data_IF_922873025687
#
_entry.id   IF_922873025687
#
_cell.length_a   1.000
_cell.length_b   1.000
_cell.length_c   1.000
_cell.angle_alpha   90.00
_cell.angle_beta   90.00
_cell.angle_gamma   90.00
#
_symmetry.space_group_name_H-M   'P 1'
#
loop_
_entity.id
_entity.type
_entity.pdbx_description
1 polymer ?
#
# COMPACT_ATOMS: atom_id res chain seq x y z
N UNK A 1 8.15 -3.77 -7.38
CA UNK A 1 8.03 -3.27 -6.40
C UNK A 1 8.02 -1.64 -6.62
N UNK A 2 7.05 -0.27 -6.31
CA UNK A 2 7.19 0.94 -6.77
C UNK A 2 8.41 1.41 -7.32
N UNK A 3 8.52 2.27 -8.49
CA UNK A 3 9.70 2.67 -8.77
C UNK A 3 9.47 4.22 -8.92
N UNK A 4 10.37 5.27 -9.06
CA UNK A 4 10.42 6.56 -8.87
C UNK A 4 9.73 6.85 -7.38
N UNK A 5 9.31 8.66 -7.58
CA UNK A 5 8.85 9.30 -6.04
C UNK A 5 10.04 8.81 -4.99
N UNK A 6 10.87 8.53 -5.02
CA UNK A 6 12.23 8.09 -3.81
C UNK A 6 12.02 6.30 -3.82
N UNK A 7 10.78 5.78 -4.48
CA UNK A 7 11.25 3.89 -4.24
C UNK A 7 12.41 3.85 -5.47
N UNK A 8 13.01 3.05 -5.08
CA UNK A 8 13.97 2.18 -5.62
C UNK A 8 13.79 0.96 -6.83
N UNK A 9 12.24 0.77 -6.57
CA UNK A 9 12.13 -0.16 -7.76
C UNK A 9 12.81 -1.77 -7.98
N UNK A 10 12.94 -2.19 -6.73
CA UNK A 10 13.21 -3.77 -6.66
C UNK A 10 12.22 -4.29 -7.70
N UNK A 11 13.36 -5.64 -8.15
CA UNK A 11 12.92 -6.71 -8.48
C UNK A 11 12.01 -7.97 -8.03
N UNK A 12 11.06 -8.49 -8.74
CA UNK A 12 10.30 -9.05 -7.71
C UNK A 12 10.47 -10.19 -6.85
N UNK A 13 12.18 -10.67 -7.13
CA UNK A 13 13.12 -11.65 -6.72
C UNK A 13 13.59 -10.90 -5.59
N UNK A 14 14.06 -9.64 -6.19
CA UNK A 14 15.13 -9.00 -4.60
C UNK A 14 14.12 -8.31 -3.34
N UNK A 15 12.97 -8.24 -3.96
CA UNK A 15 11.56 -7.63 -2.62
C UNK A 15 11.38 -9.23 -2.18
N UNK A 16 10.97 -10.38 -2.79
CA UNK A 16 11.30 -11.37 -2.06
C UNK A 16 11.92 -12.10 -0.93
N UNK A 17 13.30 -11.52 -1.05
CA UNK A 17 14.50 -11.69 -0.31
C UNK A 17 14.63 -10.57 0.83
N UNK A 18 13.99 -9.75 0.32
CA UNK A 18 13.87 -8.83 1.60
C UNK A 18 12.78 -9.15 2.56
N UNK A 19 11.82 -9.52 1.78
CA UNK A 19 10.38 -9.92 2.70
C UNK A 19 10.93 -11.22 3.54
N UNK A 20 11.78 -12.17 2.47
CA UNK A 20 11.88 -13.52 3.40
C UNK A 20 13.13 -13.23 4.53
N UNK A 21 13.97 -12.29 4.59
CA UNK A 21 15.20 -11.80 5.80
C UNK A 21 14.40 -11.03 6.74
N UNK A 22 13.55 -10.25 6.41
CA UNK A 22 12.60 -9.38 7.23
C UNK A 22 11.94 -10.79 8.18
N UNK A 23 11.03 -11.46 7.87
CA UNK A 23 10.16 -13.08 8.34
C UNK A 23 11.28 -13.39 9.35
N UNK A 24 12.84 -13.97 9.05
CA UNK A 24 13.77 -14.43 9.27
C UNK A 24 13.89 -13.65 11.03
N UNK A 25 13.78 -12.18 10.74
CA UNK A 25 13.93 -11.47 12.53
C UNK A 25 12.65 -11.23 13.00
N UNK A 26 12.01 -11.32 12.19
CA UNK A 26 10.61 -10.98 12.89
C UNK A 26 9.10 -10.72 11.85
N UNK A 27 8.30 -11.96 12.23
CA UNK A 27 7.06 -12.07 11.04
C UNK A 27 6.20 -10.50 11.07
N UNK A 28 6.31 -9.87 12.61
CA UNK A 28 5.27 -8.77 12.36
C UNK A 28 5.84 -7.31 11.48
N UNK A 29 7.05 -7.28 11.28
CA UNK A 29 7.68 -6.45 10.42
C UNK A 29 8.10 -6.68 8.76
N UNK A 30 8.25 -8.03 8.91
CA UNK A 30 7.32 -8.23 7.63
C UNK A 30 6.30 -8.52 7.13
N UNK A 31 5.31 -8.05 7.27
CA UNK A 31 4.13 -8.19 7.26
C UNK A 31 3.58 -6.82 7.08
N UNK A 32 4.18 -6.07 8.04
CA UNK A 32 4.17 -4.66 7.80
C UNK A 32 4.56 -4.06 6.55
N UNK A 33 5.83 -4.75 6.35
CA UNK A 33 6.82 -4.09 5.14
C UNK A 33 5.29 -4.51 3.68
N UNK A 34 4.90 -5.68 3.91
CA UNK A 34 4.06 -6.04 3.03
C UNK A 34 3.23 -5.48 2.58
N UNK A 35 2.57 -4.99 4.10
CA UNK A 35 1.11 -4.05 3.65
C UNK A 35 1.58 -2.60 3.14
N UNK A 36 2.58 -1.71 3.53
CA UNK A 36 2.66 -0.79 3.52
C UNK A 36 3.59 -0.74 1.83
N UNK A 37 4.32 -1.31 1.65
CA UNK A 37 5.34 -1.23 0.31
C UNK A 37 4.02 -1.60 -0.51
N UNK A 38 3.64 -3.08 -0.29
CA UNK A 38 3.19 -3.93 -1.56
C UNK A 38 1.75 -3.81 -1.71
N UNK A 39 1.01 -3.34 -0.79
CA UNK A 39 -0.37 -2.93 -1.13
C UNK A 39 -0.74 -1.29 -0.85
N UNK A 40 -0.19 -0.72 0.34
CA UNK A 40 -0.32 0.65 0.35
C UNK A 40 0.11 1.48 -0.81
N UNK A 41 1.08 1.43 -0.75
CA UNK A 41 2.55 2.59 -1.99
C UNK A 41 2.02 1.96 -3.27
N UNK A 42 1.74 0.10 -3.29
CA UNK A 42 1.27 0.18 -4.84
C UNK A 42 0.17 0.44 -5.21
N UNK A 43 -0.80 0.44 -3.86
CA UNK A 43 -2.08 0.91 -4.70
C UNK A 43 -1.87 2.79 -5.01
N UNK A 44 -1.52 3.25 -4.35
CA UNK A 44 -1.23 4.70 -4.66
C UNK A 44 -0.54 5.00 -5.98
N UNK A 45 0.72 4.08 -6.71
CA UNK A 45 1.36 4.24 -7.47
C UNK A 45 0.48 3.98 -8.86
N UNK A 46 -0.41 3.03 -8.37
CA UNK A 46 -0.86 2.56 -9.56
C UNK A 46 -1.90 3.33 -10.16
N UNK A 47 -3.00 3.73 -9.11
CA UNK A 47 -3.98 4.24 -9.05
C UNK A 47 -4.20 5.59 -8.92
N UNK A 48 -3.41 5.93 -8.01
CA UNK A 48 -3.48 7.59 -8.00
C UNK A 48 -3.22 8.70 -8.86
N UNK A 49 -3.68 9.61 -8.83
CA UNK A 49 -3.16 10.75 -9.43
C UNK A 49 -1.66 11.17 -9.34
N UNK A 50 -1.38 11.80 -10.14
CA UNK A 50 0.18 12.07 -10.23
C UNK A 50 0.33 13.25 -9.27
N UNK A 51 -0.41 14.06 -8.62
CA UNK A 51 -0.65 15.01 -7.25
C UNK A 51 -0.25 13.98 -6.03
N UNK A 52 -1.31 12.90 -6.01
CA UNK A 52 -1.40 11.93 -4.86
C UNK A 52 -0.12 11.34 -5.02
N UNK A 53 0.62 10.75 -6.07
CA UNK A 53 1.95 10.21 -6.35
C UNK A 53 2.97 11.70 -5.61
N UNK A 54 2.74 12.14 -6.11
CA UNK A 54 4.33 13.41 -5.49
C UNK A 54 4.16 13.57 -4.20
N UNK A 55 2.70 13.72 -3.81
CA UNK A 55 2.38 13.83 -2.32
C UNK A 55 2.67 13.23 -1.01
N UNK A 56 2.42 11.68 -1.50
CA UNK A 56 2.59 10.51 -0.73
C UNK A 56 3.65 9.23 -0.69
N UNK A 57 3.92 9.47 -1.99
CA UNK A 57 4.90 8.03 -1.97
C UNK A 57 6.16 8.65 -1.05
N UNK A 58 6.89 9.88 -1.43
CA UNK A 58 8.22 10.46 -0.96
C UNK A 58 8.28 9.97 0.42
N UNK A 59 6.86 10.60 1.26
CA UNK A 59 7.20 10.16 2.44
C UNK A 59 6.62 9.16 2.90
N UNK A 60 6.50 8.35 2.42
CA UNK A 60 6.31 6.67 2.73
C UNK A 60 7.36 5.95 2.37
N UNK A 61 8.14 6.49 1.21
CA UNK A 61 9.51 5.97 1.51
C UNK A 61 10.25 5.59 2.27
N UNK A 62 10.38 7.14 3.17
CA UNK A 62 10.99 7.60 3.94
C UNK A 62 10.41 7.13 5.49
N UNK A 63 9.44 6.28 5.38
CA UNK A 63 8.68 5.93 6.65
C UNK A 63 8.27 7.21 7.63
N UNK A 64 7.88 8.50 7.03
CA UNK A 64 7.47 9.87 7.45
C UNK A 64 5.34 9.85 7.69
N UNK A 65 5.35 9.06 6.80
CA UNK A 65 3.58 8.23 6.81
C UNK A 65 3.64 6.47 6.47
N UNK A 66 2.72 6.02 6.81
CA UNK A 66 2.64 4.98 7.50
C UNK A 66 1.51 4.44 6.74
N UNK A 67 1.52 3.46 5.53
CA UNK A 67 -0.07 2.87 5.03
C UNK A 67 -0.63 1.34 5.39
N UNK A 68 -1.85 1.86 5.46
CA UNK A 68 -2.82 0.49 5.86
C UNK A 68 -4.02 0.12 5.18
N UNK A 69 -3.87 -0.92 4.81
CA UNK A 69 -5.00 -0.93 3.44
C UNK A 69 -6.23 -1.50 4.52
N UNK A 70 -7.40 -1.17 4.11
CA UNK A 70 -8.64 -1.57 5.35
C UNK A 70 -9.57 -2.03 3.31
N UNK A 71 -9.37 -3.40 3.51
CA UNK A 71 -10.00 -3.99 2.49
C UNK A 71 -11.17 -4.42 3.13
N UNK A 72 -11.18 -5.55 4.21
CA UNK A 72 -12.24 -6.43 4.94
C UNK A 72 -13.19 -5.82 5.39
N UNK A 73 -14.93 -6.03 5.07
CA UNK A 73 -16.09 -5.39 5.51
C UNK A 73 -16.77 -6.64 6.02
N UNK A 74 -17.79 -6.23 6.73
CA UNK A 74 -18.09 -7.56 8.24
C UNK A 74 -18.48 -8.62 7.66
N UNK A 75 -19.23 -8.24 6.39
CA UNK A 75 -19.90 -9.58 5.09
C UNK A 75 -18.79 -10.22 4.29
N UNK A 76 -17.47 -8.99 3.70
CA UNK A 76 -16.93 -9.54 2.88
C UNK A 76 -15.32 -9.86 3.17
N UNK A 77 -14.51 -10.92 3.41
CA UNK A 77 -13.38 -11.21 3.43
C UNK A 77 -12.52 -11.23 2.36
N UNK A 78 -12.73 -12.76 2.35
CA UNK A 78 -11.96 -13.07 0.85
C UNK A 78 -12.70 -13.27 -0.34
N UNK A 79 -14.23 -12.87 0.04
CA UNK A 79 -15.07 -12.24 -1.30
C UNK A 79 -14.13 -10.76 -1.46
N UNK A 80 -13.19 -10.15 -1.39
CA UNK A 80 -13.16 -9.00 -1.97
C UNK A 80 -13.73 -8.56 -3.18
N UNK A 81 -14.44 -9.35 -4.91
CA UNK A 81 -14.94 -8.28 -5.86
C UNK A 81 -16.41 -7.88 -5.33
N UNK A 82 -16.78 -8.63 -4.15
CA UNK A 82 -18.42 -8.43 -3.73
C UNK A 82 -18.59 -7.08 -2.77
N UNK A 83 -17.62 -6.28 -2.75
CA UNK A 83 -17.37 -5.32 -1.38
C UNK A 83 -18.49 -3.92 -1.87
N UNK A 84 -19.66 -3.65 -0.90
CA UNK A 84 -20.55 -3.10 -0.32
C UNK A 84 -20.12 -1.49 -0.26
N UNK A 85 -18.71 -1.38 -0.09
CA UNK A 85 -18.47 0.14 0.65
C UNK A 85 -18.46 1.02 -0.92
N UNK A 86 -18.75 2.25 -0.59
CA UNK A 86 -19.26 3.15 -1.87
C UNK A 86 -18.83 4.40 -1.45
N UNK A 87 -18.21 4.91 -1.98
CA UNK A 87 -17.58 6.58 -1.92
C UNK A 87 -18.72 7.80 -2.78
N UNK A 88 -19.04 8.40 -2.28
CA UNK A 88 -19.24 9.26 -2.78
C UNK A 88 -19.29 10.83 -2.85
N UNK A 89 -18.89 11.56 -3.87
CA UNK A 89 -18.52 12.94 -3.68
C UNK A 89 -19.77 13.75 -3.80
N UNK A 90 -19.26 14.71 -2.37
CA UNK A 90 -20.60 15.62 -1.84
C UNK A 90 -19.51 17.02 -2.07
N UNK A 91 -19.62 18.12 -2.52
CA UNK A 91 -19.35 19.43 -2.11
C UNK A 91 -17.96 18.80 -2.89
N UNK A 92 -16.71 19.28 -2.04
CA UNK A 92 -15.12 19.16 -1.74
C UNK A 92 -14.55 17.74 -1.12
N UNK A 93 -15.85 17.23 -0.34
CA UNK A 93 -15.09 15.85 0.13
C UNK A 93 -15.77 14.78 -0.27
N UNK A 94 -15.86 13.81 0.35
CA UNK A 94 -16.36 12.28 0.13
C UNK A 94 -16.71 12.06 1.36
N UNK A 95 -17.95 11.11 1.14
CA UNK A 95 -18.52 10.31 1.64
C UNK A 95 -18.93 8.83 1.44
#
# INVERSE_FOLDING_TARGET
TTEGHGCPGFSPLAAGLVAMELARGDGSVSTFHGVHSGLAMAAIAMLGSEEQRERWLPRMARLELIGAFALTEPEHGSDAVTLETRVRRLGDGFV
#
